data_IF_742374340616
#
_entry.id   IF_742374340616
#
_cell.length_a   1.000
_cell.length_b   1.000
_cell.length_c   1.000
_cell.angle_alpha   90.00
_cell.angle_beta   90.00
_cell.angle_gamma   90.00
#
_symmetry.space_group_name_H-M   'P 1'
#
loop_
_entity.id
_entity.type
_entity.pdbx_description
1 polymer ?
#
# COMPACT_ATOMS: atom_id res chain seq x y z
N UNK A 1 14.14 -22.65 -11.81
CA UNK A 1 15.24 -21.77 -10.63
C UNK A 1 13.58 -21.36 -10.79
N UNK A 2 13.46 -20.75 -9.75
CA UNK A 2 12.42 -19.80 -8.70
C UNK A 2 13.38 -19.02 -8.40
N UNK A 3 12.77 -17.54 -8.86
CA UNK A 3 13.04 -16.42 -8.39
C UNK A 3 12.26 -15.68 -7.97
N UNK A 4 12.41 -15.79 -6.44
CA UNK A 4 11.63 -15.27 -5.52
C UNK A 4 12.43 -14.06 -5.45
N UNK A 5 11.58 -12.62 -6.19
CA UNK A 5 12.48 -11.34 -5.75
C UNK A 5 11.36 -10.63 -4.75
N UNK A 6 11.89 -10.73 -3.99
CA UNK A 6 11.34 -9.54 -3.03
C UNK A 6 12.02 -8.48 -2.59
N UNK A 7 11.61 -7.41 -3.42
CA UNK A 7 11.79 -5.56 -3.39
C UNK A 7 11.41 -5.22 -1.93
N UNK A 8 12.36 -4.92 -1.16
CA UNK A 8 12.32 -4.74 -0.60
C UNK A 8 12.60 -2.79 -0.34
N UNK A 9 11.52 -2.44 -0.49
CA UNK A 9 12.07 -0.18 -1.03
C UNK A 9 11.81 0.14 0.27
N UNK A 10 13.05 0.61 1.06
CA UNK A 10 12.81 1.52 2.26
C UNK A 10 13.04 2.71 1.75
N UNK A 11 12.53 3.99 2.06
CA UNK A 11 12.99 5.41 2.32
C UNK A 11 12.03 6.38 2.38
N UNK A 12 11.55 7.16 3.39
CA UNK A 12 11.90 8.24 3.50
C UNK A 12 10.85 8.77 4.71
N UNK A 13 11.77 9.28 6.07
CA UNK A 13 11.11 9.59 7.17
C UNK A 13 11.16 11.15 7.14
N UNK A 14 9.32 11.67 7.11
CA UNK A 14 9.44 12.99 7.58
C UNK A 14 9.11 13.44 9.12
N UNK A 15 9.65 14.37 9.42
CA UNK A 15 9.83 14.93 10.78
C UNK A 15 8.04 15.01 11.73
N UNK A 16 7.89 14.62 12.59
CA UNK A 16 6.54 14.65 13.26
C UNK A 16 6.42 13.78 14.52
N UNK A 17 6.92 13.74 15.64
CA UNK A 17 6.67 12.48 16.65
C UNK A 17 6.19 11.18 15.89
N UNK A 18 6.66 10.77 14.96
CA UNK A 18 6.06 9.39 14.11
C UNK A 18 6.37 8.41 15.65
N UNK A 19 5.17 8.16 15.94
CA UNK A 19 4.80 6.42 15.67
C UNK A 19 5.30 6.03 14.50
N UNK A 20 6.23 5.20 14.87
CA UNK A 20 6.94 4.44 13.52
C UNK A 20 5.88 3.82 12.93
N UNK A 21 5.08 4.22 11.51
CA UNK A 21 4.47 3.35 10.99
C UNK A 21 5.30 2.43 9.99
N UNK A 22 4.72 0.82 9.86
CA UNK A 22 5.27 -0.10 9.06
C UNK A 22 4.55 0.07 8.23
N UNK A 23 5.11 0.16 6.76
CA UNK A 23 4.59 -0.03 5.42
C UNK A 23 4.43 -1.65 5.19
N UNK A 24 2.91 -2.26 5.18
CA UNK A 24 2.83 -3.35 4.67
C UNK A 24 2.04 -3.58 3.18
N UNK A 25 2.30 -4.55 2.60
CA UNK A 25 1.30 -4.77 1.35
C UNK A 25 0.48 -5.66 1.73
N UNK A 26 -0.80 -5.79 1.56
CA UNK A 26 -1.28 -6.68 1.58
C UNK A 26 -1.14 -7.89 1.12
N UNK A 27 -1.14 -9.29 1.87
CA UNK A 27 -1.11 -10.93 1.20
C UNK A 27 -1.88 -10.98 0.32
N UNK A 28 -2.88 -9.97 -0.24
CA UNK A 28 -4.08 -10.90 -1.31
C UNK A 28 -4.19 -9.68 -2.37
N UNK A 29 -4.28 -9.53 -3.57
CA UNK A 29 -4.26 -8.54 -4.77
C UNK A 29 -6.08 -8.13 -4.31
N UNK A 30 -5.33 -6.52 -4.48
CA UNK A 30 -6.69 -5.54 -4.40
C UNK A 30 -7.33 -5.25 -5.60
N UNK A 31 -7.79 -4.49 -5.72
CA UNK A 31 -8.52 -3.94 -7.09
C UNK A 31 -8.48 -2.05 -6.82
N UNK A 32 -7.92 -1.85 -8.71
CA UNK A 32 -7.80 -0.29 -8.74
C UNK A 32 -8.81 -0.04 -8.62
N UNK A 33 -9.18 0.97 -7.75
CA UNK A 33 -10.59 1.65 -7.58
C UNK A 33 -10.71 3.08 -8.18
N UNK A 34 -11.52 3.64 -8.36
CA UNK A 34 -11.70 4.83 -9.19
C UNK A 34 -11.99 5.70 -8.22
N UNK A 35 -11.34 6.98 -8.21
CA UNK A 35 -11.24 7.56 -7.42
C UNK A 35 -11.19 9.27 -8.24
N UNK A 36 -10.42 10.46 -7.09
CA UNK A 36 -9.66 11.08 -8.10
C UNK A 36 -8.47 10.57 -9.55
N UNK A 37 -7.67 9.53 -8.86
CA UNK A 37 -6.95 8.86 -9.35
C UNK A 37 -7.22 7.34 -9.55
N UNK A 38 -7.27 6.45 -10.24
CA UNK A 38 -7.40 5.34 -9.90
C UNK A 38 -6.50 5.03 -8.62
N UNK A 39 -6.78 3.96 -7.85
CA UNK A 39 -6.57 3.72 -6.60
C UNK A 39 -6.44 2.34 -6.25
N UNK A 40 -5.40 1.80 -5.66
CA UNK A 40 -5.29 0.20 -5.14
C UNK A 40 -5.94 0.25 -3.64
N UNK A 41 -7.38 -0.03 -3.88
CA UNK A 41 -7.45 -0.57 -2.42
C UNK A 41 -8.98 -1.47 -2.76
N UNK A 42 -9.35 -1.89 -0.81
CA UNK A 42 -10.04 -3.16 -0.83
C UNK A 42 -9.41 -4.53 0.29
N UNK A 43 -8.29 -4.13 0.29
CA UNK A 43 -8.03 -4.65 1.60
C UNK A 43 -8.10 -4.10 2.81
N UNK A 44 -8.52 -4.85 3.87
CA UNK A 44 -8.57 -4.36 5.38
C UNK A 44 -8.53 -5.37 6.55
N UNK A 45 -7.39 -5.12 7.34
CA UNK A 45 -6.98 -5.72 8.60
C UNK A 45 -5.44 -6.20 7.98
N UNK A 46 -4.70 -5.57 7.49
CA UNK A 46 -3.48 -5.72 6.75
C UNK A 46 -2.98 -5.52 8.41
N UNK A 47 -3.10 -3.99 8.62
CA UNK A 47 -1.76 -4.24 9.69
C UNK A 47 -2.45 -5.10 10.52
N UNK A 48 -1.03 -5.82 11.45
CA UNK A 48 -1.15 -6.79 12.87
C UNK A 48 -2.10 -6.26 14.20
N UNK A 49 -2.26 -6.95 15.25
CA UNK A 49 -3.23 -6.61 15.90
C UNK A 49 -2.60 -5.32 16.73
N UNK A 50 -3.87 -4.52 16.50
CA UNK A 50 -3.22 -3.73 18.14
C UNK A 50 -2.68 -1.91 16.99
N UNK A 51 -2.35 -2.44 15.92
CA UNK A 51 -2.79 -1.15 14.53
C UNK A 51 -3.78 -1.19 13.66
N UNK A 52 -3.90 -0.03 13.35
CA UNK A 52 -4.24 0.51 12.52
C UNK A 52 -4.08 0.60 10.72
N UNK A 53 -5.05 0.68 9.71
CA UNK A 53 -4.61 0.28 8.68
C UNK A 53 -5.04 1.86 8.17
N UNK A 54 -4.29 2.26 7.80
CA UNK A 54 -4.18 3.96 7.30
C UNK A 54 -3.34 4.14 5.86
N UNK A 55 -3.89 5.20 5.26
CA UNK A 55 -3.63 5.96 3.93
C UNK A 55 -2.74 7.03 4.27
N UNK A 56 -1.69 7.11 5.15
CA UNK A 56 -0.95 8.40 4.75
C UNK A 56 -0.44 8.88 3.30
N UNK A 57 0.23 9.89 3.33
CA UNK A 57 0.82 10.25 1.57
C UNK A 57 1.76 9.50 0.93
N UNK A 58 2.64 8.65 1.88
CA UNK A 58 3.38 7.23 1.01
C UNK A 58 2.81 6.36 0.72
N UNK A 59 1.68 6.11 1.58
CA UNK A 59 0.59 4.60 1.02
C UNK A 59 0.12 5.15 0.28
N UNK A 60 -0.32 6.20 -0.19
CA UNK A 60 -1.37 7.29 -0.79
C UNK A 60 -0.68 6.79 -2.12
N UNK A 61 0.37 7.70 -2.58
CA UNK A 61 1.30 7.94 -3.31
C UNK A 61 1.34 6.20 -4.26
N UNK A 62 2.05 5.68 -3.46
CA UNK A 62 2.48 4.12 -3.92
C UNK A 62 1.19 2.92 -4.25
N UNK A 63 -0.09 3.73 -3.93
CA UNK A 63 -1.51 2.56 -4.23
C UNK A 63 -2.17 3.36 -5.39
N UNK A 64 -1.75 5.18 -5.37
CA UNK A 64 -1.70 5.55 -6.77
C UNK A 64 -0.78 5.18 -8.00
N UNK A 65 0.28 4.67 -7.91
CA UNK A 65 1.17 4.07 -8.36
C UNK A 65 1.25 2.88 -9.01
N UNK A 66 0.65 1.97 -8.02
CA UNK A 66 0.53 0.25 -8.02
C UNK A 66 -1.09 0.25 -9.31
N UNK A 67 -1.48 1.16 -9.72
CA UNK A 67 -2.96 1.59 -10.68
C UNK A 67 -2.12 2.33 -12.35
N UNK A 68 -1.34 2.87 -11.99
CA UNK A 68 -1.07 3.88 -13.50
C UNK A 68 -0.36 2.31 -14.69
N UNK A 69 -1.38 2.84 -15.47
CA UNK A 69 -1.38 1.99 -16.73
C UNK A 69 -2.49 0.36 -16.57
N UNK A 70 -2.98 0.66 -15.40
CA UNK A 70 -3.88 -0.43 -15.68
C UNK A 70 -5.44 0.36 -15.85
N UNK A 71 -6.26 -0.81 -15.18
CA UNK A 71 -8.19 0.22 -16.04
C UNK A 71 -8.54 -0.52 -14.25
N UNK A 72 -9.71 0.18 -14.41
CA UNK A 72 -10.82 -0.20 -13.06
C UNK A 72 -10.99 -1.53 -13.08
N UNK A 73 -10.84 -1.82 -12.39
CA UNK A 73 -11.20 -3.44 -11.52
C UNK A 73 -9.70 -4.18 -11.54
N UNK A 74 -8.60 -3.93 -12.06
CA UNK A 74 -7.68 -4.62 -12.84
C UNK A 74 -6.77 -5.11 -11.52
N UNK A 75 -5.92 -6.05 -10.63
CA UNK A 75 -5.68 -6.51 -9.79
C UNK A 75 -4.25 -5.88 -9.64
N UNK A 76 -3.96 -5.22 -8.32
CA UNK A 76 -3.03 -4.54 -8.11
C UNK A 76 -2.85 -4.47 -6.46
N UNK A 77 -1.32 -4.51 -6.25
CA UNK A 77 -0.81 -5.02 -4.68
C UNK A 77 -0.86 -3.79 -3.94
N UNK A 78 -2.27 -3.71 -2.85
CA UNK A 78 -2.10 -2.34 -2.18
C UNK A 78 -1.04 -2.95 -0.43
N UNK A 79 -0.55 -0.69 -0.40
CA UNK A 79 0.23 -0.50 0.63
C UNK A 79 -0.88 -0.26 1.63
N UNK A 80 -0.51 -0.41 2.80
CA UNK A 80 -1.28 -0.02 4.21
C UNK A 80 0.20 0.97 5.07
N UNK A 81 -0.03 1.94 5.30
CA UNK A 81 0.72 2.66 6.50
C UNK A 81 0.13 2.00 8.10
N UNK A 82 0.53 1.11 9.01
CA UNK A 82 0.42 0.67 9.84
C UNK A 82 0.91 0.70 10.91
N UNK A 83 0.24 2.20 11.37
CA UNK A 83 0.41 2.95 12.74
C UNK A 83 -0.23 2.22 13.73
#
# INVERSE_FOLDING_TARGET
>A
MQLTTILVLAASAVTGLAQACTYETANYLSVCQQGNNLFCSGNTGVCVQGKTDTFDDTATKANEDACVGLSRGDSCVQTVACC
#
